data_IF_138865362970
#
_entry.id   IF_138865362970
#
_cell.length_a   1.000
_cell.length_b   1.000
_cell.length_c   1.000
_cell.angle_alpha   90.00
_cell.angle_beta   90.00
_cell.angle_gamma   90.00
#
_symmetry.space_group_name_H-M   'P 1'
#
loop_
_entity.id
_entity.type
_entity.pdbx_description
1 polymer ?
#
# COMPACT_ATOMS: atom_id res chain seq x y z
N UNK A 1 45.24 -20.35 54.32
CA UNK A 1 44.87 -20.35 53.34
C UNK A 1 43.71 -19.32 53.30
N UNK A 2 43.78 -17.45 53.26
CA UNK A 2 42.64 -17.15 53.58
C UNK A 2 42.36 -16.95 52.89
N UNK A 3 41.14 -16.89 52.32
CA UNK A 3 40.08 -16.08 51.46
C UNK A 3 40.13 -14.85 51.62
N UNK A 4 40.85 -14.22 50.87
CA UNK A 4 40.24 -12.33 51.12
C UNK A 4 39.21 -12.12 50.60
N UNK A 5 38.11 -12.18 52.12
CA UNK A 5 36.89 -11.43 51.83
C UNK A 5 36.87 -9.77 51.48
N UNK A 6 37.09 -9.38 50.07
CA UNK A 6 36.48 -8.02 49.98
C UNK A 6 35.85 -7.32 50.58
N UNK A 7 36.28 -6.50 51.15
CA UNK A 7 35.17 -5.42 52.40
C UNK A 7 33.75 -5.21 51.67
N UNK A 8 32.73 -5.10 52.67
CA UNK A 8 31.19 -5.37 51.75
C UNK A 8 31.05 -4.23 51.10
N UNK A 9 31.88 -2.92 51.20
CA UNK A 9 31.90 -1.27 50.68
C UNK A 9 32.47 -1.49 49.29
N UNK A 10 33.32 -2.00 48.74
CA UNK A 10 33.60 -2.37 47.85
C UNK A 10 32.52 -2.82 46.57
N UNK A 11 31.63 -4.07 47.24
CA UNK A 11 30.86 -4.65 46.61
C UNK A 11 29.42 -3.57 46.32
N UNK A 12 29.33 -3.04 46.97
CA UNK A 12 28.28 -1.92 47.12
C UNK A 12 28.78 -0.81 46.11
N UNK A 13 29.98 -0.57 46.00
CA UNK A 13 30.12 0.27 44.53
C UNK A 13 30.35 -0.32 43.27
N UNK A 14 30.58 -1.22 43.52
CA UNK A 14 30.60 -2.41 42.01
C UNK A 14 28.98 -2.31 41.84
N UNK A 15 28.42 -2.55 42.11
CA UNK A 15 27.07 -2.52 42.15
C UNK A 15 25.93 -1.40 41.68
N UNK A 16 26.49 -0.41 42.61
CA UNK A 16 25.89 0.82 42.23
C UNK A 16 26.67 1.47 40.56
N UNK A 17 27.80 1.28 40.18
CA UNK A 17 28.36 1.76 39.22
C UNK A 17 28.03 0.87 38.02
N UNK A 18 27.29 -0.52 37.99
CA UNK A 18 27.00 -0.92 37.21
C UNK A 18 25.57 -1.07 37.09
N UNK A 19 25.04 -0.61 38.08
CA UNK A 19 23.10 -0.31 38.29
C UNK A 19 23.28 1.24 37.20
N UNK A 20 23.51 2.12 37.62
CA UNK A 20 23.79 3.38 36.60
C UNK A 20 24.71 3.20 35.25
N UNK A 21 25.52 2.14 35.28
CA UNK A 21 26.07 2.07 33.75
C UNK A 21 24.85 1.56 32.80
N UNK A 22 23.89 0.42 33.68
CA UNK A 22 23.00 0.00 32.72
C UNK A 22 21.94 0.81 32.44
N UNK A 23 21.26 1.54 33.23
CA UNK A 23 20.21 2.84 33.32
C UNK A 23 20.63 3.64 32.00
N UNK A 24 22.06 4.27 32.56
CA UNK A 24 22.31 5.14 31.09
C UNK A 24 22.10 4.72 29.41
N UNK A 25 22.67 3.14 29.64
CA UNK A 25 22.55 2.44 28.35
C UNK A 25 21.25 2.11 28.03
N UNK A 26 20.40 2.15 28.61
CA UNK A 26 19.20 2.00 28.83
C UNK A 26 18.23 2.93 28.02
N UNK A 27 18.31 4.00 28.68
CA UNK A 27 17.86 5.56 28.43
C UNK A 27 18.56 6.11 26.78
N UNK A 28 19.54 5.85 26.55
CA UNK A 28 20.06 5.69 25.30
C UNK A 28 19.57 4.98 24.28
N UNK A 29 19.49 4.05 24.38
CA UNK A 29 18.88 3.06 23.59
C UNK A 29 17.74 2.86 23.08
N UNK A 30 16.70 3.40 24.58
CA UNK A 30 15.05 3.43 24.32
C UNK A 30 15.16 5.53 23.47
N UNK A 31 16.05 6.52 23.90
CA UNK A 31 15.97 7.38 23.04
C UNK A 31 16.01 7.77 21.35
N UNK A 32 16.68 6.02 20.97
CA UNK A 32 17.39 6.04 19.85
C UNK A 32 16.05 5.06 19.08
N UNK A 33 15.28 4.24 19.88
CA UNK A 33 14.21 3.49 19.14
C UNK A 33 13.20 4.36 18.92
N UNK A 34 12.82 5.03 20.13
CA UNK A 34 11.76 6.57 19.94
C UNK A 34 12.37 7.16 19.02
N UNK A 35 12.93 7.14 18.43
CA UNK A 35 13.67 8.81 17.49
C UNK A 35 13.20 7.49 15.99
N UNK A 36 13.49 6.69 15.97
CA UNK A 36 13.58 5.61 14.53
C UNK A 36 11.93 5.59 14.70
N UNK A 37 11.46 5.43 15.66
CA UNK A 37 9.90 5.13 15.79
C UNK A 37 8.85 5.86 14.87
N UNK A 38 9.14 7.33 15.75
CA UNK A 38 8.74 8.30 14.99
C UNK A 38 9.32 8.71 13.42
N UNK A 39 10.17 8.87 13.49
CA UNK A 39 10.81 8.78 11.59
C UNK A 39 10.03 7.91 10.70
N UNK A 40 10.11 6.70 11.00
CA UNK A 40 9.28 5.34 10.39
C UNK A 40 7.76 5.47 10.50
N UNK A 41 7.04 5.87 11.43
CA UNK A 41 5.58 6.14 11.58
C UNK A 41 5.10 7.51 10.51
N UNK A 42 5.85 8.92 10.16
CA UNK A 42 5.85 9.64 9.51
C UNK A 42 5.70 9.26 8.17
N UNK A 43 7.30 8.60 7.66
CA UNK A 43 7.52 8.15 6.29
C UNK A 43 5.78 7.19 6.56
N UNK A 44 4.95 6.32 6.81
CA UNK A 44 4.09 5.45 6.60
C UNK A 44 2.88 6.33 6.65
N UNK A 45 2.99 7.59 7.56
CA UNK A 45 1.54 8.30 7.37
C UNK A 45 1.54 9.35 5.55
N UNK A 46 2.86 9.61 5.24
CA UNK A 46 3.28 9.91 4.01
C UNK A 46 2.91 8.98 2.91
N UNK A 47 3.23 8.30 3.19
CA UNK A 47 2.92 6.72 1.72
C UNK A 47 1.27 6.73 1.80
N UNK A 48 0.61 6.58 3.09
CA UNK A 48 -0.69 6.10 2.91
C UNK A 48 -1.47 7.76 2.71
N UNK A 49 -1.52 9.01 2.90
CA UNK A 49 -1.71 9.73 2.16
C UNK A 49 -1.91 9.56 0.80
N UNK A 50 -0.33 9.44 0.42
CA UNK A 50 0.00 9.57 -1.14
C UNK A 50 -0.92 8.43 -2.39
N UNK A 51 -0.98 7.09 -1.36
CA UNK A 51 -1.69 6.01 -1.55
C UNK A 51 -2.75 6.51 -1.95
N UNK A 52 -3.52 7.06 -0.82
CA UNK A 52 -5.05 7.10 -0.81
C UNK A 52 -5.20 8.46 -2.01
N UNK A 53 -4.63 9.28 -2.11
CA UNK A 53 -5.03 10.00 -3.29
C UNK A 53 -4.62 9.71 -4.69
N UNK A 54 -3.90 9.16 -4.48
CA UNK A 54 -3.54 8.69 -5.77
C UNK A 54 -4.46 7.35 -6.73
N UNK A 55 -4.96 6.57 -5.66
CA UNK A 55 -6.19 5.45 -5.50
C UNK A 55 -7.19 6.40 -6.21
N UNK A 56 -7.80 7.31 -5.43
CA UNK A 56 -8.60 8.09 -6.06
C UNK A 56 -8.74 9.00 -7.16
N UNK A 57 -7.34 9.40 -8.02
CA UNK A 57 -7.00 9.97 -8.90
C UNK A 57 -7.32 8.82 -9.91
N UNK A 58 -6.15 7.52 -9.67
CA UNK A 58 -7.13 6.50 -10.16
C UNK A 58 -8.34 6.07 -10.91
N UNK A 59 -9.06 5.96 -9.33
CA UNK A 59 -10.40 5.40 -9.56
C UNK A 59 -11.37 6.34 -10.53
N UNK A 60 -10.99 7.65 -10.83
CA UNK A 60 -11.61 8.44 -11.34
C UNK A 60 -11.22 7.82 -12.84
N UNK A 61 -9.89 7.54 -13.17
CA UNK A 61 -9.45 7.53 -14.55
C UNK A 61 -10.71 5.86 -14.83
N UNK A 62 -10.03 4.80 -14.15
CA UNK A 62 -11.36 3.60 -14.25
C UNK A 62 -12.63 3.90 -14.57
N UNK A 63 -13.28 4.60 -13.93
CA UNK A 63 -14.87 4.88 -14.29
C UNK A 63 -15.10 5.73 -15.91
N UNK A 64 -14.01 6.60 -16.36
CA UNK A 64 -13.73 6.97 -17.19
C UNK A 64 -13.58 5.72 -18.34
N UNK A 65 -12.64 5.15 -17.94
CA UNK A 65 -12.21 3.76 -18.52
C UNK A 65 -13.26 2.68 -18.91
N UNK A 66 -13.95 2.69 -17.80
CA UNK A 66 -15.03 1.81 -17.96
C UNK A 66 -16.70 1.69 -18.80
N UNK A 67 -16.61 3.46 -18.66
CA UNK A 67 -17.07 4.26 -19.64
C UNK A 67 -17.17 3.28 -21.03
N UNK A 68 -16.31 3.68 -21.70
CA UNK A 68 -15.52 2.98 -23.01
C UNK A 68 -15.78 1.98 -23.26
N UNK A 69 -15.57 1.27 -22.31
CA UNK A 69 -16.19 -0.38 -22.50
C UNK A 69 -17.28 -0.56 -22.44
N UNK A 70 -18.42 0.28 -22.21
CA UNK A 70 -19.84 0.52 -22.08
C UNK A 70 -20.02 0.83 -23.85
N UNK A 71 -21.19 -0.06 -24.54
CA UNK A 71 -21.95 0.74 -25.52
C UNK A 71 -22.71 1.80 -25.14
N UNK A 72 -22.41 3.20 -25.57
CA UNK A 72 -23.23 4.09 -25.40
C UNK A 72 -24.73 3.91 -25.39
N UNK A 73 -25.27 4.24 -24.76
CA UNK A 73 -26.95 4.05 -24.92
C UNK A 73 -27.55 5.06 -25.90
N UNK A 74 -26.58 6.06 -25.85
CA UNK A 74 -26.97 6.96 -27.15
C UNK A 74 -26.72 6.25 -28.84
N UNK A 75 -25.61 5.45 -28.34
CA UNK A 75 -24.93 4.51 -30.15
C UNK A 75 -26.82 3.81 -30.69
N UNK A 76 -27.31 2.74 -29.45
CA UNK A 76 -28.54 2.35 -29.45
C UNK A 76 -29.39 3.03 -30.00
N UNK A 77 -29.86 4.28 -29.07
CA UNK A 77 -30.58 5.15 -29.54
C UNK A 77 -30.84 5.51 -31.15
N UNK A 78 -29.55 6.15 -31.36
CA UNK A 78 -29.09 6.77 -32.53
C UNK A 78 -29.50 5.27 -33.64
N UNK A 79 -28.71 4.43 -33.65
CA UNK A 79 -29.21 3.32 -34.44
C UNK A 79 -30.59 3.11 -34.96
N UNK A 80 -31.66 3.06 -33.63
CA UNK A 80 -32.19 2.76 -33.80
C UNK A 80 -33.79 4.06 -34.61
N UNK A 81 -33.08 5.33 -34.24
CA UNK A 81 -33.40 6.21 -35.02
C UNK A 81 -33.22 5.83 -36.42
N UNK A 82 -32.09 5.52 -36.71
CA UNK A 82 -31.24 5.68 -38.65
C UNK A 82 -32.25 4.58 -38.83
N UNK A 83 -32.52 3.21 -37.95
CA UNK A 83 -33.34 2.39 -39.06
C UNK A 83 -34.89 2.71 -38.91
N UNK A 84 -35.49 3.42 -38.30
CA UNK A 84 -36.68 3.90 -38.25
C UNK A 84 -36.84 5.37 -39.49
N UNK A 85 -35.88 5.98 -39.58
CA UNK A 85 -35.79 7.25 -40.58
C UNK A 85 -35.52 6.25 -42.41
N UNK A 86 -34.91 4.90 -42.00
CA UNK A 86 -34.72 4.12 -43.49
C UNK A 86 -35.75 3.24 -43.54
N UNK A 87 -36.51 2.60 -42.57
CA UNK A 87 -37.93 2.43 -43.05
C UNK A 87 -39.13 2.90 -43.46
N UNK A 88 -38.94 4.41 -43.22
CA UNK A 88 -39.59 4.84 -43.79
C UNK A 88 -39.74 5.70 -45.08
N UNK A 89 -38.83 5.02 -45.71
CA UNK A 89 -38.37 5.41 -47.39
C UNK A 89 -38.48 3.50 -47.98
N UNK A 90 -38.08 2.40 -47.59
CA UNK A 90 -38.37 1.27 -48.16
C UNK A 90 -38.85 0.15 -46.89
N UNK A 91 -39.89 -0.33 -47.44
CA UNK A 91 -40.47 -1.46 -46.62
C UNK A 91 -40.03 -2.86 -46.56
N UNK A 92 -38.34 -2.82 -46.43
CA UNK A 92 -38.06 -4.09 -46.60
C UNK A 92 -36.88 -3.96 -45.46
N UNK A 93 -37.07 -4.45 -44.05
CA UNK A 93 -36.39 -4.48 -42.81
C UNK A 93 -36.95 -5.94 -42.43
N UNK A 94 -36.24 -6.81 -42.30
CA UNK A 94 -35.73 -7.97 -41.83
C UNK A 94 -35.80 -8.04 -40.12
N UNK A 95 -36.50 -8.79 -39.29
CA UNK A 95 -36.83 -8.23 -37.74
C UNK A 95 -34.79 -8.70 -37.54
N UNK A 96 -34.37 -9.33 -38.20
CA UNK A 96 -32.52 -9.68 -38.20
C UNK A 96 -31.76 -8.05 -37.85
N UNK A 97 -32.18 -7.06 -38.45
CA UNK A 97 -31.39 -5.77 -38.66
C UNK A 97 -32.11 -5.09 -37.37
N UNK A 98 -32.95 -5.12 -36.27
CA UNK A 98 -33.71 -4.56 -35.29
C UNK A 98 -32.60 -4.49 -34.07
N UNK A 99 -31.98 -5.95 -34.53
CA UNK A 99 -30.52 -6.36 -33.40
C UNK A 99 -29.20 -5.61 -33.32
N UNK A 100 -28.79 -4.81 -32.29
CA UNK A 100 -28.11 -4.58 -32.81
C UNK A 100 -26.66 -5.35 -32.71
N UNK A 101 -25.48 -5.24 -33.68
CA UNK A 101 -24.12 -5.91 -33.33
C UNK A 101 -23.99 -6.23 -32.14
N UNK A 102 -23.64 -6.99 -31.54
CA UNK A 102 -23.27 -7.46 -30.29
C UNK A 102 -21.95 -6.75 -30.03
N UNK A 103 -21.92 -5.92 -28.96
CA UNK A 103 -20.74 -4.81 -28.53
C UNK A 103 -19.58 -6.01 -28.24
N UNK A 104 -18.64 -5.40 -29.07
CA UNK A 104 -17.23 -6.02 -28.66
C UNK A 104 -16.41 -4.85 -28.57
N UNK A 105 -15.62 -4.92 -26.75
CA UNK A 105 -14.95 -4.21 -26.49
C UNK A 105 -13.93 -4.14 -26.90
N UNK A 106 -13.04 -3.22 -27.57
CA UNK A 106 -11.85 -3.06 -28.40
C UNK A 106 -10.61 -3.48 -27.34
N UNK A 107 -10.19 -4.67 -28.22
CA UNK A 107 -8.92 -5.44 -27.16
C UNK A 107 -7.92 -4.09 -26.81
N UNK A 108 -7.94 -3.24 -26.76
CA UNK A 108 -7.04 -1.99 -26.46
C UNK A 108 -7.57 -1.57 -24.66
N UNK A 109 -9.06 -1.27 -25.65
CA UNK A 109 -9.66 -0.76 -23.82
C UNK A 109 -9.40 -1.67 -22.82
N UNK A 110 -9.68 -3.40 -23.15
CA UNK A 110 -9.85 -4.06 -22.16
C UNK A 110 -8.31 -4.00 -21.30
N UNK A 111 -7.36 -3.93 -22.54
CA UNK A 111 -6.07 -4.07 -21.68
C UNK A 111 -5.57 -2.92 -20.82
N UNK A 112 -6.09 -2.07 -21.61
CA UNK A 112 -6.34 -0.58 -20.79
C UNK A 112 -6.60 -0.64 -19.32
N UNK A 113 -7.61 -1.21 -19.09
CA UNK A 113 -8.51 -1.41 -18.04
C UNK A 113 -7.82 -2.17 -16.77
N UNK A 114 -7.19 -3.16 -17.45
CA UNK A 114 -6.45 -4.11 -16.85
C UNK A 114 -4.97 -3.47 -15.65
N UNK A 115 -4.42 -2.26 -17.00
CA UNK A 115 -3.45 -1.93 -15.96
C UNK A 115 -3.68 -0.97 -14.85
N UNK A 116 -5.55 -0.16 -14.89
CA UNK A 116 -5.39 0.75 -14.44
C UNK A 116 -6.24 0.02 -13.06
N UNK A 117 -6.51 -1.36 -13.21
CA UNK A 117 -6.86 -2.20 -11.88
C UNK A 117 -5.71 -2.58 -11.14
N UNK A 118 -4.68 -2.71 -12.00
CA UNK A 118 -3.49 -3.32 -11.33
C UNK A 118 -2.47 -1.99 -10.98
N UNK A 119 -2.67 -1.31 -11.24
CA UNK A 119 -1.84 0.14 -10.56
C UNK A 119 -2.82 0.42 -8.72
N UNK A 120 -4.25 0.33 -9.31
CA UNK A 120 -4.99 0.18 -8.18
C UNK A 120 -4.58 -0.47 -6.87
N UNK A 121 -4.32 -2.03 -7.24
CA UNK A 121 -4.26 -3.12 -6.79
C UNK A 121 -2.96 -2.81 -5.49
N UNK A 122 -1.70 -2.68 -6.39
CA UNK A 122 -0.52 -2.09 -5.97
C UNK A 122 -0.62 -0.66 -5.00
N UNK A 123 -0.84 -0.33 -5.72
CA UNK A 123 -1.17 1.23 -4.44
C UNK A 123 -1.58 0.81 -3.18
N UNK A 124 -3.00 -0.34 -3.60
CA UNK A 124 -3.52 -0.57 -1.93
C UNK A 124 -2.78 -1.59 -1.04
N UNK A 125 -1.81 -2.41 -1.69
CA UNK A 125 -0.62 -3.62 -1.10
C UNK A 125 0.01 -2.31 -0.61
N UNK A 126 0.76 -1.36 -1.13
CA UNK A 126 1.51 -0.53 -0.26
C UNK A 126 0.79 0.41 0.50
N UNK A 127 -0.41 0.45 1.02
CA UNK A 127 -1.62 1.08 1.75
C UNK A 127 -1.50 0.20 2.75
N UNK A 128 -2.11 -1.20 2.55
CA UNK A 128 -2.32 -2.19 3.74
C UNK A 128 -0.85 -2.39 4.21
N UNK A 129 0.23 -2.73 3.72
CA UNK A 129 1.47 -2.59 4.22
C UNK A 129 1.91 -1.44 5.21
N UNK A 130 1.39 -0.40 4.89
CA UNK A 130 1.15 0.66 5.66
C UNK A 130 1.03 0.38 6.93
N UNK A 131 -0.10 0.08 7.10
CA UNK A 131 -1.32 0.18 8.09
C UNK A 131 -0.80 -1.13 9.05
N UNK A 132 0.04 -2.75 8.06
CA UNK A 132 0.50 -3.40 9.16
C UNK A 132 2.05 -2.85 9.90
N UNK A 133 2.50 -1.94 9.03
CA UNK A 133 4.02 -1.82 9.41
C UNK A 133 3.66 -0.73 10.72
N UNK A 134 2.66 0.21 10.68
CA UNK A 134 2.01 1.15 11.80
C UNK A 134 1.20 0.11 13.39
N UNK A 135 0.68 -0.76 12.77
CA UNK A 135 0.65 -1.61 13.90
C UNK A 135 1.57 -2.25 14.86
N UNK A 136 2.06 -2.87 13.97
CA UNK A 136 3.48 -3.13 14.43
C UNK A 136 4.53 -2.35 15.53
N UNK A 137 4.47 -0.88 15.05
CA UNK A 137 5.37 0.16 15.53
C UNK A 137 4.24 0.53 16.76
N UNK A 138 3.25 0.18 16.52
CA UNK A 138 2.24 0.95 18.14
C UNK A 138 2.65 -0.34 18.90
N UNK A 139 2.30 -1.56 18.52
CA UNK A 139 2.76 -2.60 19.88
C UNK A 139 4.29 -2.61 20.21
N UNK A 140 4.65 -2.36 19.49
CA UNK A 140 6.21 -1.92 19.78
C UNK A 140 6.70 -1.23 20.77
N UNK A 141 5.61 -0.06 20.86
CA UNK A 141 5.76 1.27 22.17
C UNK A 141 5.03 0.97 22.91
N UNK A 142 3.66 0.24 23.18
CA UNK A 142 3.10 -0.14 23.88
C UNK A 142 3.65 -1.48 25.19
N UNK A 143 4.57 -2.37 24.23
CA UNK A 143 5.44 -3.16 24.65
C UNK A 143 6.72 -2.98 25.80
N UNK A 144 6.89 -1.81 25.35
CA UNK A 144 8.53 -1.21 25.80
C UNK A 144 7.99 -0.47 27.14
N UNK A 145 6.85 -0.45 27.57
CA UNK A 145 6.83 0.46 28.94
C UNK A 145 6.55 -0.22 30.05
N UNK A 146 6.74 -2.35 30.11
CA UNK A 146 6.01 -2.77 31.19
C UNK A 146 7.30 -3.59 31.42
N UNK A 147 8.15 -3.68 32.37
CA UNK A 147 9.50 -4.85 32.67
C UNK A 147 10.32 -4.95 33.48
N UNK A 148 10.91 -5.08 34.41
CA UNK A 148 12.19 -4.92 35.10
C UNK A 148 13.18 -5.97 34.58
N UNK A 149 14.53 -5.36 34.27
CA UNK A 149 15.82 -5.35 33.89
C UNK A 149 16.16 -6.84 33.59
N UNK A 150 16.06 -7.59 34.32
CA UNK A 150 16.35 -9.20 33.49
C UNK A 150 15.59 -9.62 32.34
N UNK A 151 14.53 -8.80 32.24
CA UNK A 151 13.37 -9.91 31.03
C UNK A 151 14.12 -8.98 29.98
N UNK A 152 14.82 -7.82 29.81
CA UNK A 152 15.11 -7.42 28.53
C UNK A 152 15.99 -8.33 27.77
N UNK A 153 17.25 -8.91 27.89
CA UNK A 153 18.43 -9.52 27.38
C UNK A 153 17.49 -10.56 26.18
N UNK A 154 16.35 -11.04 27.00
CA UNK A 154 15.39 -12.34 26.38
C UNK A 154 14.31 -11.83 24.84
N UNK A 155 13.68 -10.28 25.87
CA UNK A 155 13.22 -9.65 24.79
C UNK A 155 13.67 -9.11 23.21
N UNK A 156 15.23 -9.05 23.63
CA UNK A 156 15.68 -8.34 22.47
C UNK A 156 16.21 -9.62 21.47
N UNK A 157 16.07 -10.76 21.52
CA UNK A 157 16.12 -11.96 20.78
C UNK A 157 14.85 -12.28 20.18
N UNK A 158 13.30 -12.32 21.44
CA UNK A 158 12.46 -12.54 21.01
C UNK A 158 11.44 -11.24 20.12
N UNK A 159 12.20 -10.05 20.43
CA UNK A 159 12.26 -9.20 19.13
C UNK A 159 12.45 -9.33 17.89
N UNK A 160 13.79 -9.55 17.77
CA UNK A 160 14.39 -10.00 16.22
C UNK A 160 13.26 -11.11 15.70
N UNK A 161 12.86 -12.51 16.65
CA UNK A 161 12.65 -13.46 16.29
C UNK A 161 11.07 -13.07 15.61
N UNK A 162 10.26 -12.01 16.11
CA UNK A 162 9.07 -11.56 15.99
C UNK A 162 9.17 -10.65 14.65
N UNK A 163 10.31 -9.68 14.51
CA UNK A 163 10.61 -8.75 12.93
C UNK A 163 10.75 -9.51 11.97
N UNK A 164 11.49 -11.10 12.00
CA UNK A 164 12.20 -11.84 11.16
C UNK A 164 11.12 -12.72 10.55
N UNK A 165 10.30 -13.16 11.56
CA UNK A 165 9.25 -14.07 11.36
C UNK A 165 8.56 -13.69 10.30
N UNK A 166 7.56 -11.94 10.87
CA UNK A 166 6.67 -11.98 10.34
C UNK A 166 6.46 -11.12 8.90
N UNK A 167 7.89 -11.05 8.06
CA UNK A 167 7.95 -10.69 6.77
C UNK A 167 7.60 -8.92 7.40
N UNK A 168 7.95 -8.10 8.01
CA UNK A 168 7.75 -6.88 7.95
C UNK A 168 8.91 -5.67 7.54
N UNK A 169 9.88 -6.28 7.68
CA UNK A 169 11.21 -5.78 7.22
C UNK A 169 11.09 -6.03 5.82
N UNK A 170 10.63 -6.91 5.27
CA UNK A 170 10.37 -6.82 3.77
C UNK A 170 9.38 -6.45 3.45
N UNK A 171 8.27 -6.02 4.23
CA UNK A 171 7.43 -5.17 3.61
C UNK A 171 7.32 -3.58 3.65
N UNK A 172 8.48 -2.99 4.72
CA UNK A 172 8.73 -1.87 4.83
C UNK A 172 9.43 -1.39 3.47
N UNK A 173 10.60 -2.37 3.36
CA UNK A 173 11.44 -1.94 2.01
C UNK A 173 10.89 -2.19 1.14
N UNK A 174 9.92 -3.05 0.62
CA UNK A 174 8.89 -3.30 -0.48
C UNK A 174 8.06 -1.80 -0.74
N UNK A 175 7.54 -1.19 0.59
CA UNK A 175 5.93 -0.17 0.50
C UNK A 175 6.92 0.63 -0.67
N UNK A 176 7.58 1.39 -0.41
CA UNK A 176 8.06 2.64 -1.70
C UNK A 176 8.03 2.33 -3.05
N UNK A 177 8.35 1.08 -2.97
CA UNK A 177 8.85 0.00 -4.72
C UNK A 177 7.39 0.26 -4.93
N UNK A 178 6.40 -0.74 -4.52
CA UNK A 178 4.62 -1.08 -4.45
C UNK A 178 4.52 0.25 -5.30
N UNK A 179 4.67 1.58 -4.69
CA UNK A 179 4.10 2.52 -4.72
C UNK A 179 4.89 3.13 -6.30
N UNK A 180 6.05 2.65 -6.14
CA UNK A 180 6.62 3.27 -7.46
C UNK A 180 6.17 2.45 -8.85
N UNK A 181 5.93 1.10 -8.86
CA UNK A 181 5.37 0.26 -9.57
C UNK A 181 4.14 0.19 -9.90
N UNK A 182 3.31 0.85 -9.04
CA UNK A 182 1.93 1.43 -9.38
C UNK A 182 1.83 2.79 -10.28
N UNK A 183 2.70 3.52 -10.09
CA UNK A 183 2.82 4.76 -11.00
C UNK A 183 3.30 4.58 -11.99
N UNK A 184 4.50 3.50 -12.29
CA UNK A 184 4.89 3.08 -13.60
C UNK A 184 3.97 2.82 -14.56
N UNK A 185 2.52 1.74 -14.23
CA UNK A 185 1.97 1.21 -14.71
C UNK A 185 0.49 1.95 -15.32
N UNK A 186 0.29 3.12 -14.21
CA UNK A 186 -0.46 4.13 -14.11
C UNK A 186 0.14 4.83 -15.35
N UNK A 187 1.36 5.28 -15.15
CA UNK A 187 1.60 6.32 -16.48
C UNK A 187 1.80 5.42 -17.79
N UNK A 188 1.82 4.20 -18.12
CA UNK A 188 2.12 3.67 -19.41
C UNK A 188 0.53 3.46 -19.64
N UNK A 189 -0.52 3.43 -18.86
CA UNK A 189 -2.14 3.24 -19.20
C UNK A 189 -2.21 4.47 -19.42
N UNK A 190 -2.36 5.59 -18.69
CA UNK A 190 -2.27 6.75 -19.19
C UNK A 190 -1.62 7.14 -20.81
N UNK A 191 -0.77 6.89 -20.87
CA UNK A 191 -0.01 7.16 -22.31
C UNK A 191 -0.94 6.44 -23.10
N UNK A 192 -1.48 5.09 -22.78
CA UNK A 192 -1.93 4.09 -23.99
C UNK A 192 -3.39 5.02 -23.92
N UNK A 193 -4.15 5.09 -22.61
CA UNK A 193 -5.46 6.31 -23.20
C UNK A 193 -5.63 6.96 -23.69
N UNK A 194 -4.72 8.15 -23.65
CA UNK A 194 -4.50 9.30 -24.50
C UNK A 194 -3.75 9.04 -25.93
N UNK A 195 -3.53 8.04 -25.80
CA UNK A 195 -3.10 7.61 -28.10
C UNK A 195 -4.32 7.06 -28.22
N UNK A 196 -5.40 6.12 -27.71
CA UNK A 196 -6.51 5.75 -28.05
C UNK A 196 -7.38 6.75 -28.14
N UNK A 197 -7.26 8.00 -27.43
CA UNK A 197 -8.18 9.36 -27.38
C UNK A 197 -7.82 10.17 -28.97
N UNK A 198 -6.56 10.12 -29.28
CA UNK A 198 -6.29 10.92 -30.39
C UNK A 198 -6.37 10.52 -31.84
N UNK A 199 -6.22 8.55 -31.83
CA UNK A 199 -7.08 8.22 -32.84
C UNK A 199 -8.42 7.87 -32.90
N UNK A 200 -9.33 8.37 -32.13
CA UNK A 200 -10.54 8.65 -32.57
C UNK A 200 -11.58 9.92 -32.56
#
# INVERSE_FOLDING_TARGET
>A
MDALHSPPQIQEDIEEQKSFGDTKYDDLANTFDDDMIKRLNGNLDVLLIFAGLFSAVDTAFIVVAQNALSAPSADQTNHLLWLLLTNGTNPALTINELNPPPFTPSRGAVRQNRFFFASLCFSLLAAAGAVVAKQWLQYYQRTGKTGTVRKQGMRRTKKFEGAEAWGLAHTVEALPALILISLAFFSAALVDYLWALSDS
#
